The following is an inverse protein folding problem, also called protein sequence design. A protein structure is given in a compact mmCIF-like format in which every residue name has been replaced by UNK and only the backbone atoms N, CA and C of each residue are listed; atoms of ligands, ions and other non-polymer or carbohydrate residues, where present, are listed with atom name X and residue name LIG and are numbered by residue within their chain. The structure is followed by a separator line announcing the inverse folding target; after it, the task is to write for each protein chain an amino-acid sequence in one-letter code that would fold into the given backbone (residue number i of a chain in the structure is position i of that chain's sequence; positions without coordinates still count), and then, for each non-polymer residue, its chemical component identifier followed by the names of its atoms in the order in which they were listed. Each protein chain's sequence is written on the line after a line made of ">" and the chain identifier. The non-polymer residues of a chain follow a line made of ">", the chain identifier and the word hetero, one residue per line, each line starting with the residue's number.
data_IF_140442037474
#
_entry.id   IF_140442037474
#
_cell.length_a   1.000
_cell.length_b   1.000
_cell.length_c   1.000
_cell.angle_alpha   90.00
_cell.angle_beta   90.00
_cell.angle_gamma   90.00
#
_symmetry.space_group_name_H-M   'P 1'
#
loop_
_entity.id
_entity.type
_entity.pdbx_description
1 polymer ?
#
# COMPACT_ATOMS: atom_id res chain seq x y z
N UNK A 1 -26.26 9.41 -25.74
CA UNK A 1 -25.27 9.77 -23.64
C UNK A 1 -25.58 8.20 -23.45
N UNK A 2 -24.47 7.11 -23.61
CA UNK A 2 -24.37 5.46 -23.72
C UNK A 2 -24.25 5.02 -22.08
N UNK A 3 -24.81 4.50 -21.65
CA UNK A 3 -24.43 3.87 -20.17
C UNK A 3 -23.35 2.59 -20.40
N UNK A 4 -22.37 2.37 -19.59
CA UNK A 4 -21.85 1.43 -19.54
C UNK A 4 -21.79 1.08 -18.21
N UNK A 5 -21.92 -0.97 -17.58
CA UNK A 5 -21.85 -1.29 -16.70
C UNK A 5 -19.91 -2.06 -16.62
N UNK A 6 -18.97 -1.13 -15.54
CA UNK A 6 -17.58 -1.57 -15.85
C UNK A 6 -17.91 -3.36 -15.08
N UNK A 7 -17.18 -3.86 -16.18
CA UNK A 7 -16.79 -5.47 -15.74
C UNK A 7 -15.91 -5.86 -14.63
N UNK A 8 -15.31 -4.71 -14.27
CA UNK A 8 -14.16 -5.03 -12.96
C UNK A 8 -14.80 -4.97 -11.49
N UNK A 9 -15.66 -3.41 -11.65
CA UNK A 9 -16.48 -3.35 -10.35
C UNK A 9 -17.75 -3.04 -10.27
N UNK A 10 -18.52 -3.39 -11.33
CA UNK A 10 -20.00 -3.03 -11.81
C UNK A 10 -20.60 -1.78 -11.29
N UNK A 11 -19.84 -1.10 -11.24
CA UNK A 11 -19.84 0.38 -11.74
C UNK A 11 -21.25 0.90 -12.78
N UNK A 12 -21.77 1.68 -12.85
CA UNK A 12 -22.68 2.37 -14.07
C UNK A 12 -22.28 3.51 -14.04
N UNK A 13 -21.95 4.00 -15.25
CA UNK A 13 -21.13 5.40 -15.64
C UNK A 13 -21.36 5.51 -17.12
N UNK A 14 -22.28 6.84 -17.33
CA UNK A 14 -21.80 7.37 -19.02
C UNK A 14 -20.93 7.82 -19.57
N UNK A 15 -20.90 7.35 -20.96
CA UNK A 15 -19.26 7.36 -21.83
C UNK A 15 -19.74 8.19 -22.99
N UNK A 16 -19.00 9.33 -23.30
CA UNK A 16 -18.53 9.25 -24.96
C UNK A 16 -18.18 8.56 -25.69
N UNK A 17 -18.80 8.12 -26.94
CA UNK A 17 -17.99 7.13 -27.94
C UNK A 17 -17.14 7.55 -29.13
N UNK A 18 -17.12 8.92 -28.89
CA UNK A 18 -15.87 9.63 -29.89
C UNK A 18 -14.39 9.24 -29.18
N UNK A 19 -14.31 8.61 -27.92
CA UNK A 19 -12.67 8.35 -27.51
C UNK A 19 -12.85 6.57 -28.10
N UNK A 20 -11.78 6.33 -28.35
CA UNK A 20 -11.52 4.74 -28.28
C UNK A 20 -11.40 4.18 -27.15
N UNK A 21 -10.52 4.49 -26.01
CA UNK A 21 -10.18 4.12 -24.59
C UNK A 21 -11.35 4.78 -23.48
N UNK A 22 -11.47 3.67 -23.09
CA UNK A 22 -12.23 4.97 -21.89
C UNK A 22 -12.04 4.22 -20.78
N UNK A 23 -11.66 4.87 -19.57
CA UNK A 23 -11.42 4.73 -17.84
C UNK A 23 -12.56 4.66 -17.11
N UNK A 24 -12.74 3.77 -16.72
CA UNK A 24 -13.82 3.97 -15.19
C UNK A 24 -13.34 4.82 -14.17
N UNK A 25 -14.44 5.48 -13.92
CA UNK A 25 -14.13 6.67 -12.84
C UNK A 25 -13.99 6.24 -11.59
N UNK A 26 -14.23 5.17 -11.08
CA UNK A 26 -14.46 4.28 -10.14
C UNK A 26 -13.23 3.30 -9.80
N UNK A 27 -12.46 2.45 -10.67
CA UNK A 27 -11.70 1.60 -10.69
C UNK A 27 -10.71 1.83 -11.75
N UNK A 28 -10.51 2.49 -12.08
CA UNK A 28 -10.03 2.49 -13.28
C UNK A 28 -9.31 1.89 -14.28
N UNK A 29 -10.31 0.87 -14.23
CA UNK A 29 -10.33 -0.48 -15.68
C UNK A 29 -10.36 0.40 -16.99
N UNK A 30 -9.79 0.15 -17.81
CA UNK A 30 -9.60 0.32 -19.42
C UNK A 30 -10.57 -0.69 -20.01
N UNK A 31 -11.32 0.03 -20.83
CA UNK A 31 -12.23 -0.68 -21.78
C UNK A 31 -12.16 -0.20 -23.01
N UNK A 32 -12.05 -0.77 -24.17
CA UNK A 32 -12.63 -0.47 -25.16
C UNK A 32 -14.00 -1.03 -25.55
N UNK A 33 -15.00 0.64 -26.36
CA UNK A 33 -15.95 -0.40 -26.65
C UNK A 33 -16.48 -0.69 -28.10
N UNK A 34 -16.23 -2.02 -28.77
CA UNK A 34 -16.52 -2.08 -30.12
C UNK A 34 -18.42 -2.32 -30.13
N UNK A 35 -18.52 -1.65 -31.06
CA UNK A 35 -20.12 -1.38 -31.41
C UNK A 35 -20.86 -2.35 -31.65
N UNK A 36 -19.96 -3.79 -31.96
CA UNK A 36 -20.76 -4.91 -32.88
C UNK A 36 -20.51 -5.83 -31.74
N UNK A 37 -19.67 -6.02 -30.71
CA UNK A 37 -19.05 -7.16 -29.65
C UNK A 37 -19.40 -6.78 -27.92
N UNK A 38 -19.62 -5.38 -27.70
CA UNK A 38 -19.94 -4.91 -26.32
C UNK A 38 -18.91 -4.66 -26.04
N UNK A 39 -18.38 -3.79 -24.36
CA UNK A 39 -17.32 -3.81 -23.81
C UNK A 39 -16.50 -4.66 -23.66
N UNK A 40 -15.55 -4.53 -24.10
CA UNK A 40 -13.91 -5.50 -24.46
C UNK A 40 -13.11 -4.83 -23.26
N UNK A 41 -12.60 -5.64 -21.83
CA UNK A 41 -11.69 -5.48 -21.49
C UNK A 41 -10.58 -5.65 -21.53
N UNK A 42 -9.49 -4.71 -22.02
CA UNK A 42 -8.18 -4.50 -22.50
C UNK A 42 -7.09 -4.68 -21.65
N UNK A 43 -7.29 -4.39 -20.18
CA UNK A 43 -6.16 -4.36 -19.44
C UNK A 43 -6.33 -5.70 -18.40
N UNK A 44 -5.22 -6.09 -18.42
CA UNK A 44 -4.89 -7.18 -17.41
C UNK A 44 -5.33 -7.57 -16.14
N UNK A 45 -5.15 -8.78 -15.56
CA UNK A 45 -5.96 -9.55 -14.24
C UNK A 45 -6.02 -8.01 -13.07
N UNK A 46 -7.09 -7.52 -12.81
CA UNK A 46 -6.76 -6.57 -11.79
C UNK A 46 -7.19 -7.13 -10.73
N UNK A 47 -6.70 -7.52 -9.47
CA UNK A 47 -6.85 -8.28 -8.51
C UNK A 47 -7.27 -7.08 -7.16
N UNK A 48 -8.59 -7.33 -6.63
CA UNK A 48 -9.45 -6.66 -5.47
C UNK A 48 -8.72 -7.70 -4.34
N UNK A 49 -7.93 -7.01 -3.59
CA UNK A 49 -7.95 -7.91 -2.04
C UNK A 49 -9.09 -7.60 -1.33
N UNK A 50 -10.15 -9.01 -1.31
CA UNK A 50 -11.19 -8.37 -0.25
C UNK A 50 -11.20 -8.46 1.06
N UNK A 51 -11.85 -7.53 1.43
CA UNK A 51 -11.72 -7.23 3.31
C UNK A 51 -13.36 -8.64 3.47
N UNK A 52 -12.28 -9.51 4.65
CA UNK A 52 -12.90 -10.12 5.25
C UNK A 52 -13.23 -10.14 6.45
N UNK A 53 -13.08 -8.89 7.28
CA UNK A 53 -13.43 -8.55 8.41
C UNK A 53 -14.30 -8.10 8.93
N UNK A 54 -15.01 -8.90 9.81
CA UNK A 54 -16.47 -8.28 10.20
C UNK A 54 -16.05 -7.12 10.99
N UNK A 55 -17.04 -5.83 11.14
CA UNK A 55 -17.24 -4.75 12.17
C UNK A 55 -16.70 -4.77 13.54
N UNK A 56 -16.90 -6.26 13.73
CA UNK A 56 -17.16 -6.73 15.25
C UNK A 56 -15.32 -6.97 15.73
N UNK A 57 -14.86 -7.50 14.65
CA UNK A 57 -13.64 -7.56 14.70
C UNK A 57 -12.63 -7.01 14.39
N UNK A 58 -13.11 -5.70 13.96
CA UNK A 58 -12.03 -4.59 13.71
C UNK A 58 -11.86 -4.15 14.66
N UNK A 59 -12.75 -4.01 15.74
CA UNK A 59 -12.63 -2.94 17.11
C UNK A 59 -11.32 -3.84 18.29
N UNK A 60 -12.29 -5.22 18.27
CA UNK A 60 -11.30 -6.61 18.95
C UNK A 60 -9.79 -6.31 18.20
N UNK A 61 -9.48 -6.52 16.96
CA UNK A 61 -7.93 -6.50 16.65
C UNK A 61 -7.71 -5.23 16.92
N UNK A 62 -7.68 -3.82 17.29
CA UNK A 62 -7.48 -2.26 17.02
C UNK A 62 -7.21 -2.91 18.83
N UNK A 63 -8.53 -3.41 20.15
CA UNK A 63 -7.63 -3.15 21.25
C UNK A 63 -6.75 -3.93 21.47
N UNK A 64 -6.33 -5.12 20.64
CA UNK A 64 -5.61 -6.32 21.02
C UNK A 64 -4.36 -5.47 20.87
N UNK A 65 -4.48 -5.33 19.56
CA UNK A 65 -2.89 -4.19 18.97
C UNK A 65 -2.39 -3.00 20.33
N UNK A 66 -3.79 -1.85 20.59
CA UNK A 66 -3.23 -1.06 21.21
C UNK A 66 -2.95 -1.40 22.57
N UNK A 67 -2.77 -2.62 22.97
CA UNK A 67 -2.88 -3.14 24.27
C UNK A 67 -1.71 -3.94 24.59
N UNK A 68 -1.11 -4.67 23.08
CA UNK A 68 0.44 -5.03 23.18
C UNK A 68 1.26 -4.04 23.25
N UNK A 69 0.95 -2.78 22.98
CA UNK A 69 2.50 -2.04 22.82
C UNK A 69 3.38 -1.91 24.20
N UNK A 70 4.51 -2.24 24.03
CA UNK A 70 5.79 -1.72 24.91
C UNK A 70 5.81 -0.34 25.37
N UNK A 71 5.39 0.43 24.55
CA UNK A 71 5.65 1.84 25.55
C UNK A 71 3.86 2.11 25.91
N UNK A 72 3.18 1.76 26.22
CA UNK A 72 1.39 1.78 26.11
C UNK A 72 1.01 2.58 27.66
N UNK A 73 0.72 3.90 27.82
CA UNK A 73 0.55 4.61 28.83
C UNK A 73 -0.54 3.16 29.36
N UNK A 74 -0.68 3.18 31.02
CA UNK A 74 -1.61 2.03 31.80
C UNK A 74 -3.18 2.80 31.39
N UNK A 75 -3.51 3.57 31.09
CA UNK A 75 -4.53 4.62 31.10
C UNK A 75 -5.37 4.45 30.00
N UNK A 76 -4.51 3.43 28.77
CA UNK A 76 -5.18 3.20 27.42
C UNK A 76 -6.37 2.41 27.05
N UNK A 77 -6.68 1.47 28.02
CA UNK A 77 -7.67 0.89 28.39
C UNK A 77 -9.06 1.58 28.50
N UNK A 78 -8.94 2.63 29.99
CA UNK A 78 -10.09 3.29 29.65
C UNK A 78 -10.17 4.52 29.30
N UNK A 79 -9.35 5.17 28.65
CA UNK A 79 -9.50 6.69 28.11
C UNK A 79 -9.56 6.41 26.32
N UNK A 80 -9.33 5.15 26.12
CA UNK A 80 -9.26 4.99 24.75
C UNK A 80 -11.23 4.55 24.04
N UNK A 81 -11.39 5.38 23.21
CA UNK A 81 -12.65 4.19 22.87
C UNK A 81 -13.11 4.99 21.03
N UNK A 82 -13.52 3.79 20.39
CA UNK A 82 -13.51 4.16 18.99
C UNK A 82 -15.04 4.64 18.80
N UNK A 83 -14.67 5.73 18.00
CA UNK A 83 -16.13 6.23 17.31
C UNK A 83 -16.84 5.88 16.63
N UNK A 84 -16.21 5.13 15.53
CA UNK A 84 -16.46 4.40 14.63
C UNK A 84 -15.34 3.77 13.62
N UNK A 85 -15.83 3.05 12.98
CA UNK A 85 -14.99 2.11 12.09
C UNK A 85 -15.56 2.35 10.44
N UNK A 86 -14.58 2.89 9.44
CA UNK A 86 -15.08 2.79 8.09
C UNK A 86 -14.22 2.24 7.06
N UNK A 87 -14.51 1.52 6.39
CA UNK A 87 -13.86 0.65 5.39
C UNK A 87 -13.32 1.44 3.94
N UNK A 88 -11.85 1.50 3.62
CA UNK A 88 -11.53 2.22 2.54
C UNK A 88 -10.92 1.37 1.87
N UNK A 89 -11.08 1.61 0.53
CA UNK A 89 -10.45 0.34 -0.84
C UNK A 89 -9.23 1.37 -1.61
N UNK A 90 -7.78 1.07 -1.08
CA UNK A 90 -7.09 1.98 -1.69
C UNK A 90 -6.41 1.61 -2.90
N UNK A 91 -6.09 1.76 -4.17
CA UNK A 91 -5.59 1.61 -5.16
C UNK A 91 -3.69 1.70 -4.99
N UNK A 92 -3.11 0.06 -5.30
CA UNK A 92 -2.10 0.39 -5.27
C UNK A 92 -1.34 -0.83 -6.06
N UNK A 93 -0.18 -0.62 -6.34
CA UNK A 93 1.03 -1.46 -7.23
C UNK A 93 1.98 -2.35 -6.68
N UNK A 94 1.97 -3.43 -6.40
CA UNK A 94 2.98 -4.39 -6.23
C UNK A 94 4.23 -4.42 -6.86
N UNK A 95 4.73 -3.77 -6.58
CA UNK A 95 6.77 -3.60 -8.24
C UNK A 95 7.51 -4.73 -7.17
N UNK A 96 7.83 -5.74 -7.37
CA UNK A 96 8.83 -6.75 -7.40
C UNK A 96 9.98 -6.28 -6.96
N UNK A 97 11.58 -6.09 -6.30
CA UNK A 97 12.33 -5.61 -7.11
C UNK A 97 13.03 -6.81 -6.67
N UNK A 98 14.12 -7.36 -7.49
CA UNK A 98 15.56 -7.98 -6.52
C UNK A 98 16.47 -7.06 -7.10
N UNK A 99 17.45 -6.63 -5.56
CA UNK A 99 18.82 -6.12 -5.55
C UNK A 99 19.56 -7.23 -5.20
N UNK A 100 20.77 -7.07 -5.76
CA UNK A 100 22.09 -7.78 -5.83
C UNK A 100 23.37 -6.20 -4.91
N UNK A 101 24.00 -6.00 -4.14
CA UNK A 101 24.75 -5.64 -3.54
C UNK A 101 26.26 -6.15 -2.86
N UNK A 102 27.00 -5.49 -3.54
CA UNK A 102 28.35 -6.21 -3.24
C UNK A 102 28.87 -4.93 -2.53
N UNK A 103 29.16 -5.29 -1.16
CA UNK A 103 30.36 -4.28 -0.77
C UNK A 103 31.92 -4.83 -0.35
N UNK A 104 32.86 -3.94 -0.41
CA UNK A 104 34.09 -4.07 0.28
C UNK A 104 34.71 -3.25 1.11
N UNK A 105 34.93 -3.49 2.31
CA UNK A 105 35.17 -2.57 3.22
C UNK A 105 36.90 -2.49 3.93
N UNK A 106 37.85 -1.96 3.97
CA UNK A 106 39.13 -1.52 4.89
C UNK A 106 38.68 -1.51 6.49
N UNK A 107 38.79 -2.50 7.55
CA UNK A 107 38.83 -2.49 8.72
C UNK A 107 40.35 -2.40 8.92
N UNK A 108 40.86 -1.40 9.76
CA UNK A 108 42.25 -0.97 10.56
C UNK A 108 41.89 -1.52 12.01
N UNK A 109 42.39 -2.20 12.51
CA UNK A 109 42.14 -2.34 14.14
C UNK A 109 43.26 -1.26 14.77
N UNK A 110 42.55 -0.03 15.61
CA UNK A 110 43.04 1.07 16.23
C UNK A 110 43.16 0.44 17.06
N UNK A 111 44.30 0.35 17.97
CA UNK A 111 44.74 0.19 19.32
C UNK A 111 44.28 0.92 20.23
N UNK A 112 42.91 1.33 20.93
CA UNK A 112 42.92 2.85 21.41
C UNK A 112 43.20 2.51 22.82
N UNK A 113 44.35 3.45 23.24
CA UNK A 113 44.10 3.27 24.71
C UNK A 113 43.49 3.96 25.41
N UNK A 114 43.61 3.82 26.72
CA UNK A 114 41.95 4.45 27.64
C UNK A 114 42.42 5.90 27.43
N UNK A 115 41.69 6.91 27.15
CA UNK A 115 42.24 8.54 27.08
C UNK A 115 41.81 9.23 25.75
N UNK A 116 42.42 8.38 24.76
CA UNK A 116 42.25 9.39 23.47
C UNK A 116 41.07 8.70 22.69
N UNK A 117 40.57 10.17 22.40
CA UNK A 117 39.19 10.53 21.31
C UNK A 117 39.52 9.32 20.45
N UNK A 118 38.39 8.89 19.84
CA UNK A 118 38.44 8.09 18.29
C UNK A 118 38.29 8.91 17.63
N UNK A 119 38.73 9.70 16.51
CA UNK A 119 37.93 10.46 15.45
C UNK A 119 37.98 9.23 14.29
N UNK A 120 36.34 8.68 14.19
CA UNK A 120 36.22 7.55 13.40
C UNK A 120 35.66 8.06 12.32
N UNK A 121 36.75 8.26 11.19
CA UNK A 121 36.59 8.49 9.77
C UNK A 121 37.20 9.31 8.77
N UNK A 122 38.64 9.51 9.53
CA UNK A 122 39.61 10.78 9.19
C UNK A 122 40.66 10.26 8.51
N UNK A 123 40.84 8.59 8.38
CA UNK A 123 41.76 8.19 7.85
C UNK A 123 41.83 7.04 6.56
N UNK A 124 40.30 7.68 5.92
CA UNK A 124 40.18 6.59 4.53
C UNK A 124 40.74 7.69 3.79
N UNK A 125 40.85 8.76 3.52
CA UNK A 125 41.26 9.63 2.28
C UNK A 125 42.55 9.95 1.86
N UNK A 126 43.84 9.41 1.97
CA UNK A 126 44.83 9.38 1.42
C UNK A 126 44.72 7.85 0.03
#
# INVERSE_FOLDING_TARGET
>A
MFQVSCAACNASFEYNIDDYIHLCPYCSSGFILDLEEGAKDIIGDHFIVPNRLDREQVESIFYEWITSRYHRPDRVKSEFKILGSYGISLPYWVVSIEAHTFWSGHSQKANHYRGQGSEYGARFLK
#
